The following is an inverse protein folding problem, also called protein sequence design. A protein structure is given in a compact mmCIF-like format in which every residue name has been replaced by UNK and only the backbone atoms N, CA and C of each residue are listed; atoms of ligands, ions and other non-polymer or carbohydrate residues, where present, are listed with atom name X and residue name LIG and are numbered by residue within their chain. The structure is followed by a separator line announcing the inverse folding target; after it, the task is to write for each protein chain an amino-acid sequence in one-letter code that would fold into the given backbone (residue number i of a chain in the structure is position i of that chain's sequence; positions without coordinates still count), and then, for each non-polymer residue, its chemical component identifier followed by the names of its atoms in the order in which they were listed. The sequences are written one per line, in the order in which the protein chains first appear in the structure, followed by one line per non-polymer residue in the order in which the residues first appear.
data_IF_688992338838
#
_entry.id   IF_688992338838
#
_cell.length_a   1.000
_cell.length_b   1.000
_cell.length_c   1.000
_cell.angle_alpha   90.00
_cell.angle_beta   90.00
_cell.angle_gamma   90.00
#
_symmetry.space_group_name_H-M   'P 1'
#
loop_
_entity.id
_entity.type
_entity.pdbx_description
1 polymer ?
#
# COMPACT_ATOMS: atom_id res chain seq x y z
N UNK A 1 36.81 -15.74 22.06
CA UNK A 1 35.77 -14.95 21.40
C UNK A 1 34.77 -16.19 21.20
N UNK A 2 33.54 -15.86 21.67
CA UNK A 2 32.45 -17.15 21.79
C UNK A 2 32.05 -16.67 20.00
N UNK A 3 31.82 -17.22 19.35
CA UNK A 3 31.31 -17.68 17.76
C UNK A 3 29.91 -17.81 18.14
N UNK A 4 28.98 -17.25 17.90
CA UNK A 4 27.37 -17.16 18.08
C UNK A 4 27.46 -18.17 16.03
N UNK A 5 26.58 -19.14 16.30
CA UNK A 5 26.11 -19.81 15.07
C UNK A 5 25.06 -19.36 13.85
N UNK A 6 24.96 -18.04 14.54
CA UNK A 6 23.86 -17.05 14.07
C UNK A 6 24.10 -15.87 13.02
N UNK A 7 23.96 -15.17 11.92
CA UNK A 7 24.38 -13.77 11.32
C UNK A 7 23.92 -13.18 12.62
N UNK A 8 24.75 -11.87 13.02
CA UNK A 8 24.48 -10.77 13.84
C UNK A 8 25.45 -9.82 13.78
N UNK A 9 25.11 -8.63 14.11
CA UNK A 9 25.87 -7.39 14.44
C UNK A 9 26.97 -7.49 15.69
N UNK A 10 27.99 -6.56 15.15
CA UNK A 10 28.96 -6.46 15.77
C UNK A 10 29.17 -6.33 17.79
N UNK A 11 29.79 -7.58 18.12
CA UNK A 11 29.01 -7.42 20.16
C UNK A 11 30.40 -6.04 20.38
N UNK A 12 30.07 -4.91 20.72
CA UNK A 12 30.77 -4.40 21.47
C UNK A 12 30.27 -3.50 22.69
N UNK A 13 30.99 -2.52 23.25
CA UNK A 13 31.22 -2.24 24.79
C UNK A 13 29.74 -1.54 24.24
N UNK A 14 29.08 -0.80 25.84
CA UNK A 14 28.04 -0.21 26.00
C UNK A 14 28.45 1.12 25.02
N UNK A 15 29.88 1.78 25.80
CA UNK A 15 30.49 3.15 25.79
C UNK A 15 30.42 3.15 23.86
N UNK A 16 31.03 2.00 23.63
CA UNK A 16 31.32 2.06 22.02
C UNK A 16 29.68 1.81 21.14
N UNK A 17 29.09 1.03 21.44
CA UNK A 17 27.67 0.91 21.55
C UNK A 17 26.60 2.56 21.21
N UNK A 18 27.08 3.10 22.14
CA UNK A 18 25.96 4.67 22.28
C UNK A 18 26.82 5.90 21.23
N UNK A 19 28.34 5.62 21.15
CA UNK A 19 28.77 6.34 19.94
C UNK A 19 27.78 6.25 18.73
N UNK A 20 28.13 4.95 18.33
CA UNK A 20 27.62 4.53 16.97
C UNK A 20 25.61 5.13 17.04
N UNK A 21 25.11 4.96 18.20
CA UNK A 21 23.72 5.30 18.33
C UNK A 21 23.55 6.51 17.96
N UNK A 22 24.30 7.12 18.77
CA UNK A 22 24.26 8.73 18.45
C UNK A 22 24.56 9.22 17.38
N UNK A 23 25.28 8.80 16.30
CA UNK A 23 25.49 8.67 14.58
C UNK A 23 24.24 8.73 13.93
N UNK A 24 23.47 7.34 14.09
CA UNK A 24 22.22 6.86 13.59
C UNK A 24 21.38 7.50 14.14
N UNK A 25 21.29 7.95 15.35
CA UNK A 25 20.20 9.03 16.06
C UNK A 25 20.16 10.57 15.17
N UNK A 26 21.19 11.07 14.87
CA UNK A 26 21.32 11.95 13.99
C UNK A 26 20.60 12.29 12.98
N UNK A 27 20.71 11.07 12.08
CA UNK A 27 19.88 10.53 10.79
C UNK A 27 18.64 10.57 10.60
N UNK A 28 18.29 9.18 12.27
CA UNK A 28 16.80 9.70 12.13
C UNK A 28 16.19 10.72 12.25
N UNK A 29 16.31 11.99 13.03
CA UNK A 29 16.41 13.52 13.58
C UNK A 29 16.20 14.04 12.12
N UNK A 30 17.20 13.90 11.04
CA UNK A 30 16.90 14.68 9.67
C UNK A 30 15.93 13.88 8.90
N UNK A 31 15.89 12.28 9.05
CA UNK A 31 15.07 11.79 8.03
C UNK A 31 13.48 12.06 8.43
N UNK A 32 13.21 12.27 9.78
CA UNK A 32 11.85 12.80 10.41
C UNK A 32 11.75 13.96 9.88
N UNK A 33 12.60 14.91 10.01
CA UNK A 33 12.72 16.28 9.48
C UNK A 33 12.10 16.17 7.91
N UNK A 34 12.81 15.68 7.17
CA UNK A 34 12.41 14.76 5.57
C UNK A 34 10.89 14.93 5.42
N UNK A 35 10.43 14.03 6.66
CA UNK A 35 9.39 13.16 6.59
C UNK A 35 8.50 14.27 7.03
N UNK A 36 8.67 15.66 7.54
CA UNK A 36 7.59 16.24 7.93
C UNK A 36 7.43 17.26 6.76
N UNK A 37 8.85 17.60 5.59
CA UNK A 37 8.82 18.75 4.48
C UNK A 37 7.65 17.84 3.59
N UNK A 38 7.94 16.07 3.25
CA UNK A 38 7.75 16.15 2.23
C UNK A 38 5.99 15.62 2.40
N UNK A 39 5.26 15.43 4.13
CA UNK A 39 4.30 15.14 4.01
C UNK A 39 3.56 17.10 3.84
N UNK A 40 4.10 18.08 4.15
CA UNK A 40 4.02 19.62 4.23
C UNK A 40 3.61 19.58 2.72
N UNK A 41 4.01 18.87 1.31
CA UNK A 41 4.16 19.08 0.22
C UNK A 41 2.87 18.46 -0.48
N UNK A 42 2.55 17.20 0.02
CA UNK A 42 1.66 16.01 -0.22
C UNK A 42 0.24 16.61 0.40
N UNK A 43 -0.10 17.63 1.38
CA UNK A 43 -1.26 18.37 1.84
C UNK A 43 -1.36 19.56 0.87
N UNK A 44 -0.59 20.15 0.00
CA UNK A 44 -0.45 20.90 -0.86
C UNK A 44 -0.85 20.35 -2.30
N UNK A 45 -0.75 19.18 -2.90
CA UNK A 45 -0.99 18.58 -4.06
C UNK A 45 -2.44 19.54 -4.40
N UNK A 46 -2.42 19.69 -5.53
CA UNK A 46 -3.86 20.22 -6.08
C UNK A 46 -4.69 18.53 -6.45
N UNK A 47 -5.83 18.77 -5.89
CA UNK A 47 -6.88 17.63 -7.01
C UNK A 47 -7.70 18.07 -7.63
N UNK A 48 -7.34 16.98 -8.14
CA UNK A 48 -8.34 16.47 -9.30
C UNK A 48 -9.89 15.91 -9.32
N UNK A 49 -10.71 16.80 -9.79
CA UNK A 49 -11.95 16.41 -9.79
C UNK A 49 -12.68 15.10 -10.34
N UNK A 50 -13.02 13.79 -10.20
CA UNK A 50 -13.92 12.85 -10.38
C UNK A 50 -14.91 13.25 -11.05
N UNK A 51 -14.94 13.08 -12.59
CA UNK A 51 -16.36 13.64 -13.41
C UNK A 51 -16.86 11.95 -13.98
N UNK A 52 -16.44 10.93 -13.51
CA UNK A 52 -16.60 9.81 -13.45
C UNK A 52 -17.70 9.01 -12.63
N UNK A 53 -19.06 8.20 -12.83
CA UNK A 53 -19.78 7.71 -11.83
C UNK A 53 -19.24 6.12 -11.67
N UNK A 54 -18.51 5.62 -10.38
CA UNK A 54 -17.78 4.39 -10.76
C UNK A 54 -18.53 4.03 -9.42
N UNK A 55 -19.33 2.89 -9.78
CA UNK A 55 -20.70 1.79 -8.87
C UNK A 55 -18.86 0.75 -8.42
N UNK A 56 -19.88 0.51 -7.19
CA UNK A 56 -19.04 -0.67 -6.31
C UNK A 56 -20.28 -1.78 -6.20
N UNK A 57 -20.00 -3.04 -5.72
CA UNK A 57 -20.69 -3.79 -4.99
C UNK A 57 -20.33 -4.12 -3.88
N UNK A 58 -20.71 -3.90 -2.70
CA UNK A 58 -20.89 -3.62 -1.73
C UNK A 58 -21.32 -4.25 -0.05
N UNK A 59 -21.17 -4.44 0.69
CA UNK A 59 -22.07 -4.61 2.40
C UNK A 59 -23.66 -4.60 1.63
N UNK A 60 -23.88 -3.59 1.34
CA UNK A 60 -25.36 -2.80 1.02
C UNK A 60 -25.59 -2.79 0.22
N UNK A 61 -25.28 -3.87 -1.26
CA UNK A 61 -25.36 -3.64 -2.44
C UNK A 61 -24.79 -2.36 -3.34
N UNK A 62 -25.29 -2.20 -4.48
CA UNK A 62 -24.72 -1.05 -5.24
C UNK A 62 -24.33 0.00 -4.03
N UNK A 63 -22.83 0.64 -4.68
CA UNK A 63 -22.46 1.72 -3.69
C UNK A 63 -21.50 2.71 -4.87
N UNK A 64 -22.03 4.00 -4.37
CA UNK A 64 -21.18 5.11 -5.58
C UNK A 64 -19.91 5.26 -4.67
N UNK A 65 -18.71 5.52 -4.99
CA UNK A 65 -17.57 6.16 -4.82
C UNK A 65 -17.79 7.22 -3.90
N UNK A 66 -19.00 7.69 -4.09
CA UNK A 66 -19.17 9.36 -3.10
C UNK A 66 -19.51 8.27 -1.53
N UNK A 67 -20.72 6.94 -1.85
CA UNK A 67 -21.18 6.58 -0.62
C UNK A 67 -19.93 5.71 -0.07
N UNK A 68 -18.60 5.44 -0.03
CA UNK A 68 -17.73 4.76 0.23
C UNK A 68 -16.91 5.93 1.01
N UNK A 69 -17.16 7.13 0.71
CA UNK A 69 -16.94 8.23 2.10
C UNK A 69 -17.47 7.52 3.30
N UNK A 70 -18.77 6.91 3.59
CA UNK A 70 -19.67 7.06 4.82
C UNK A 70 -19.92 8.23 5.54
N UNK A 71 -20.08 9.11 4.85
CA UNK A 71 -20.46 10.50 5.29
C UNK A 71 -19.26 11.46 5.56
N UNK A 72 -17.63 10.93 5.90
CA UNK A 72 -16.66 11.68 6.09
C UNK A 72 -15.88 12.25 5.01
N UNK A 73 -15.20 13.39 5.03
CA UNK A 73 -14.62 13.91 3.87
C UNK A 73 -13.57 13.58 3.09
N UNK A 74 -13.05 12.42 4.17
CA UNK A 74 -11.48 11.72 3.42
C UNK A 74 -11.97 10.15 3.64
N UNK A 75 -11.17 10.00 2.15
CA UNK A 75 -11.60 8.43 1.41
C UNK A 75 -10.04 8.05 1.53
N UNK A 76 -9.69 6.45 1.84
CA UNK A 76 -8.54 6.42 1.73
C UNK A 76 -9.01 4.10 1.09
N UNK A 77 -8.70 4.68 0.34
CA UNK A 77 -8.82 3.25 -0.72
C UNK A 77 -7.38 2.52 -1.21
N UNK A 78 -7.58 1.51 -0.36
CA UNK A 78 -6.22 0.20 -0.41
C UNK A 78 -7.00 -0.54 -1.87
N UNK A 79 -6.03 -1.16 -3.04
CA UNK A 79 -6.30 -1.52 -4.12
C UNK A 79 -5.67 -2.60 -4.12
N UNK A 80 -6.24 -4.15 -2.94
CA UNK A 80 -5.94 -5.08 -3.52
C UNK A 80 -6.50 -5.87 -4.81
N UNK A 81 -5.14 -6.68 -4.59
CA UNK A 81 -4.90 -7.76 -6.30
C UNK A 81 -5.72 -8.72 -5.56
N UNK A 82 -6.78 -8.79 -6.83
CA UNK A 82 -8.15 -10.42 -6.53
C UNK A 82 -8.43 -10.31 -7.65
N UNK A 83 -7.77 -10.79 -8.82
CA UNK A 83 -8.51 -11.21 -10.25
C UNK A 83 -9.80 -11.73 -10.15
N UNK A 84 -11.18 -11.60 -10.87
CA UNK A 84 -11.75 -12.24 -10.96
C UNK A 84 -11.43 -13.88 -11.05
N UNK A 85 -11.04 -14.14 -11.90
CA UNK A 85 -10.56 -15.83 -12.00
C UNK A 85 -9.57 -16.52 -11.42
N UNK A 86 -8.85 -15.67 -10.11
CA UNK A 86 -8.54 -15.76 -9.08
C UNK A 86 -8.76 -16.68 -7.76
N UNK A 87 -8.23 -18.20 -7.32
CA UNK A 87 -9.20 -18.65 -6.34
C UNK A 87 -9.10 -18.15 -4.88
N UNK A 88 -7.77 -17.39 -5.05
CA UNK A 88 -7.12 -16.34 -3.78
C UNK A 88 -6.88 -15.34 -4.28
N UNK A 89 -7.30 -14.13 -2.91
CA UNK A 89 -5.99 -13.20 -2.91
C UNK A 89 -4.78 -13.05 -3.02
N UNK A 90 -4.21 -11.98 -3.64
CA UNK A 90 -2.90 -11.73 -3.94
C UNK A 90 -2.14 -12.03 -2.39
N UNK A 91 -1.02 -12.89 -2.27
CA UNK A 91 -0.49 -12.82 -1.05
C UNK A 91 0.57 -12.22 -0.44
N UNK A 92 0.92 -11.02 -1.19
CA UNK A 92 1.73 -9.85 -0.79
C UNK A 92 0.83 -8.84 -0.10
N UNK A 93 -0.17 -8.28 -0.97
CA UNK A 93 -1.73 -7.83 -0.53
C UNK A 93 -2.26 -8.48 1.17
N UNK A 94 -2.48 -9.41 1.14
CA UNK A 94 -3.01 -10.50 2.21
C UNK A 94 -2.18 -10.28 3.39
N UNK A 95 -0.19 -10.21 3.52
CA UNK A 95 0.17 -9.65 4.30
C UNK A 95 0.20 -8.08 4.53
N UNK A 96 0.12 -7.37 3.68
CA UNK A 96 -0.48 -5.75 4.04
C UNK A 96 -1.48 -5.57 4.99
N UNK A 97 -2.74 -6.13 4.46
CA UNK A 97 -3.98 -6.19 5.36
C UNK A 97 -3.46 -6.37 6.33
N UNK A 98 -3.32 -8.12 6.83
CA UNK A 98 -2.73 -8.35 7.94
C UNK A 98 -1.45 -7.70 8.81
N UNK A 99 -0.85 -6.29 8.08
CA UNK A 99 -0.19 -5.47 8.83
C UNK A 99 -0.67 -4.13 8.99
N UNK A 100 -2.10 -3.81 8.42
CA UNK A 100 -3.34 -3.16 9.23
C UNK A 100 -3.35 -2.80 11.02
N UNK A 101 -3.08 -2.35 11.39
CA UNK A 101 -3.65 -2.35 12.77
C UNK A 101 -4.77 -1.58 13.46
N UNK A 102 -4.97 -0.69 14.10
CA UNK A 102 -6.37 -0.08 14.62
C UNK A 102 -6.46 1.08 14.01
N UNK A 103 -7.56 1.34 12.95
CA UNK A 103 -7.78 2.73 12.21
C UNK A 103 -8.59 3.52 13.02
N UNK A 104 -9.45 3.44 14.32
CA UNK A 104 -10.35 3.72 15.17
C UNK A 104 -9.68 5.54 14.85
N UNK A 105 -8.17 5.91 14.55
CA UNK A 105 -7.68 7.06 14.88
C UNK A 105 -8.64 7.90 13.88
N UNK A 106 -8.41 7.46 12.65
CA UNK A 106 -9.05 7.63 10.97
C UNK A 106 -10.52 8.41 11.07
N UNK A 107 -11.27 7.32 11.80
CA UNK A 107 -12.67 8.16 12.06
C UNK A 107 -12.88 9.59 12.87
N UNK A 108 -11.99 9.74 13.83
CA UNK A 108 -11.77 10.87 14.40
C UNK A 108 -11.32 11.78 13.56
N UNK A 109 -10.49 11.38 12.29
CA UNK A 109 -9.81 12.10 11.71
C UNK A 109 -10.54 12.38 10.39
N UNK A 110 -12.33 12.20 10.49
CA UNK A 110 -13.01 12.61 9.56
C UNK A 110 -12.15 11.36 7.95
N UNK A 111 -11.92 10.36 8.20
CA UNK A 111 -11.23 9.65 7.29
C UNK A 111 -11.94 8.13 7.24
N UNK A 112 -12.15 7.79 6.10
CA UNK A 112 -12.78 6.05 6.04
C UNK A 112 -11.83 5.95 5.46
N UNK A 113 -11.34 4.28 5.47
CA UNK A 113 -10.84 2.78 4.68
C UNK A 113 -11.56 1.95 4.27
N UNK A 114 -11.14 1.73 2.85
CA UNK A 114 -11.80 0.67 2.31
C UNK A 114 -11.05 0.11 1.33
N UNK A 115 -10.94 -1.13 1.06
CA UNK A 115 -10.49 -1.83 0.57
C UNK A 115 -11.02 -2.11 -0.92
N UNK A 116 -10.69 -2.44 -2.34
CA UNK A 116 -11.01 -2.27 -3.38
C UNK A 116 -10.63 -3.51 -4.15
N UNK A 117 -10.92 -4.23 -5.09
CA UNK A 117 -10.84 -5.54 -5.63
C UNK A 117 -11.60 -6.06 -6.55
N UNK A 118 -11.51 -6.83 -7.71
CA UNK A 118 -11.97 -6.55 -8.78
C UNK A 118 -12.80 -7.86 -9.00
N UNK A 119 -12.05 -9.17 -7.93
CA UNK A 119 -13.17 -9.74 -7.56
C UNK A 119 -14.65 -9.84 -7.74
N UNK A 120 -15.67 -11.07 -8.01
CA UNK A 120 -16.84 -10.42 -7.17
C UNK A 120 -17.21 -10.88 -5.97
N UNK A 121 -17.91 -9.68 -5.34
CA UNK A 121 -18.15 -9.53 -3.98
C UNK A 121 -18.36 -10.84 -3.66
N UNK A 122 -18.80 -12.17 -3.39
CA UNK A 122 -18.96 -13.09 -2.71
C UNK A 122 -17.90 -14.04 -2.61
N UNK A 123 -16.68 -13.89 -3.53
CA UNK A 123 -15.31 -13.75 -3.29
C UNK A 123 -14.60 -13.39 -2.41
N UNK A 124 -15.05 -11.98 -1.81
CA UNK A 124 -14.28 -10.83 -1.11
C UNK A 124 -14.56 -11.43 0.06
N UNK A 125 -15.72 -11.52 0.14
CA UNK A 125 -16.83 -11.80 1.51
C UNK A 125 -16.31 -13.21 1.99
N UNK A 126 -15.86 -13.78 1.39
CA UNK A 126 -15.47 -15.39 2.17
C UNK A 126 -14.15 -15.39 2.05
N UNK A 127 -13.38 -14.92 1.17
CA UNK A 127 -12.12 -14.13 1.68
C UNK A 127 -11.69 -13.64 3.20
N UNK A 128 -12.28 -12.21 3.60
CA UNK A 128 -12.48 -11.52 4.19
C UNK A 128 -12.64 -12.11 5.51
N UNK A 129 -13.82 -12.72 5.37
CA UNK A 129 -14.36 -13.82 6.93
C UNK A 129 -13.54 -14.61 7.37
N UNK A 130 -12.74 -15.42 6.29
CA UNK A 130 -11.37 -16.25 6.51
C UNK A 130 -10.11 -15.76 7.34
N UNK A 131 -10.02 -14.11 6.61
CA UNK A 131 -8.93 -13.34 7.90
C UNK A 131 -9.47 -12.82 8.67
N UNK A 132 -10.73 -12.70 8.77
CA UNK A 132 -10.85 -12.31 10.17
C UNK A 132 -10.70 -10.57 10.11
N UNK A 133 -10.93 -9.89 8.91
CA UNK A 133 -10.73 -8.85 8.40
C UNK A 133 -11.72 -7.48 8.85
N UNK A 134 -11.49 -6.55 9.54
CA UNK A 134 -12.98 -5.46 10.14
C UNK A 134 -13.19 -4.80 9.00
N UNK A 135 -12.45 -4.15 7.97
CA UNK A 135 -12.35 -3.46 7.16
C UNK A 135 -13.74 -3.55 6.20
N UNK A 136 -14.67 -2.45 5.55
CA UNK A 136 -14.98 -2.43 3.87
C UNK A 136 -14.43 -2.92 3.12
N UNK A 137 -14.90 -3.99 2.16
CA UNK A 137 -13.86 -4.22 0.91
C UNK A 137 -15.49 -4.79 0.01
N UNK A 138 -15.08 -3.81 -1.11
CA UNK A 138 -15.70 -3.36 -2.07
C UNK A 138 -15.65 -4.44 -3.12
N UNK A 139 -16.40 -4.64 -4.42
CA UNK A 139 -15.62 -5.46 -5.83
C UNK A 139 -16.37 -4.10 -6.95
N UNK A 140 -14.90 -3.83 -7.46
CA UNK A 140 -15.56 -3.32 -8.61
C UNK A 140 -15.34 -3.63 -10.12
N UNK A 141 -15.57 -5.06 -9.97
CA UNK A 141 -16.39 -5.90 -10.65
C UNK A 141 -17.08 -5.41 -11.78
N UNK A 142 -16.97 -5.22 -13.30
CA UNK A 142 -17.43 -4.46 -14.15
C UNK A 142 -17.08 -3.02 -14.51
N UNK A 143 -16.72 -2.10 -13.15
CA UNK A 143 -16.29 -0.86 -13.44
C UNK A 143 -15.26 -0.27 -14.31
N UNK A 144 -15.14 0.63 -14.70
CA UNK A 144 -13.54 1.44 -15.13
C UNK A 144 -12.72 1.46 -13.86
N UNK A 145 -12.69 1.45 -13.04
CA UNK A 145 -12.17 2.14 -11.40
C UNK A 145 -10.71 1.91 -11.85
N UNK A 146 -10.42 0.27 -11.81
CA UNK A 146 -9.19 -0.16 -11.58
C UNK A 146 -8.10 0.18 -12.62
N UNK A 147 -8.97 0.37 -13.80
CA UNK A 147 -8.25 0.56 -15.00
C UNK A 147 -7.88 2.38 -15.23
N UNK A 148 -8.49 2.83 -14.56
CA UNK A 148 -8.31 4.53 -14.59
C UNK A 148 -7.66 4.71 -13.31
N UNK A 149 -7.55 4.66 -12.25
CA UNK A 149 -6.44 4.19 -11.13
C UNK A 149 -4.93 3.24 -11.72
N UNK A 150 -4.83 2.84 -12.80
CA UNK A 150 -3.45 2.05 -12.70
C UNK A 150 -3.22 1.11 -11.93
N UNK A 151 -4.09 0.47 -11.62
CA UNK A 151 -4.25 -1.21 -10.80
C UNK A 151 -4.89 -2.55 -11.63
N UNK A 152 -5.47 -2.62 -12.74
CA UNK A 152 -5.45 -3.17 -13.50
C UNK A 152 -5.04 -2.96 -14.62
N UNK A 153 -3.77 -3.66 -15.63
CA UNK A 153 -3.32 -3.10 -16.91
C UNK A 153 -4.13 -4.10 -17.79
N UNK A 154 -4.70 -3.96 -18.77
CA UNK A 154 -4.91 -4.70 -20.08
C UNK A 154 -5.08 -3.30 -21.01
N UNK A 155 -4.12 -3.72 -22.20
CA UNK A 155 -3.80 -2.67 -23.11
C UNK A 155 -4.83 -2.69 -24.32
N UNK A 156 -6.16 -3.53 -24.20
CA UNK A 156 -7.23 -3.92 -24.94
C UNK A 156 -8.33 -2.68 -24.53
N UNK A 157 -7.74 -2.68 -23.36
CA UNK A 157 -9.03 -1.45 -22.48
C UNK A 157 -8.57 -0.36 -22.19
N UNK A 158 -7.62 -0.07 -21.63
CA UNK A 158 -6.90 1.24 -21.66
C UNK A 158 -5.18 1.39 -21.82
N UNK A 159 -4.50 1.90 -22.10
CA UNK A 159 -3.15 2.30 -22.01
C UNK A 159 -2.29 1.86 -20.76
N UNK A 160 -1.39 1.15 -20.82
CA UNK A 160 -0.99 0.73 -19.98
C UNK A 160 0.11 1.72 -19.26
N UNK A 161 -0.18 1.79 -17.94
CA UNK A 161 0.68 3.03 -16.78
C UNK A 161 0.67 1.84 -15.57
N UNK A 162 1.53 2.11 -14.97
CA UNK A 162 1.95 1.97 -13.30
C UNK A 162 2.82 2.43 -12.59
N UNK A 163 2.77 3.09 -11.35
CA UNK A 163 3.65 4.09 -10.38
C UNK A 163 4.18 5.14 -11.31
N UNK A 164 3.06 5.87 -12.44
CA UNK A 164 3.79 7.10 -13.11
C UNK A 164 4.58 6.72 -14.11
N UNK A 165 4.69 5.80 -14.64
CA UNK A 165 5.31 4.70 -15.61
C UNK A 165 4.39 3.94 -16.85
N UNK A 166 4.62 4.70 -18.37
CA UNK A 166 4.34 4.09 -19.16
C UNK A 166 4.81 2.62 -19.72
N UNK A 167 4.31 1.59 -20.54
CA UNK A 167 4.63 0.88 -20.72
C UNK A 167 5.92 0.78 -21.14
N UNK A 168 6.75 1.78 -21.96
CA UNK A 168 7.81 1.55 -22.37
C UNK A 168 8.54 2.29 -21.38
N UNK A 169 8.11 2.55 -20.47
CA UNK A 169 9.27 3.16 -19.15
C UNK A 169 9.36 1.48 -18.18
N UNK A 170 8.10 1.27 -18.17
CA UNK A 170 7.91 -0.17 -17.30
C UNK A 170 8.65 -1.39 -18.09
N UNK A 171 9.04 -1.65 -19.35
CA UNK A 171 9.57 -2.62 -19.76
C UNK A 171 11.09 -1.91 -19.81
N UNK A 172 11.84 -1.14 -19.64
CA UNK A 172 12.98 -0.08 -19.78
C UNK A 172 13.52 -0.58 -18.16
N UNK A 173 13.05 -0.52 -17.10
CA UNK A 173 13.15 -0.77 -16.08
C UNK A 173 13.18 -2.43 -15.80
N UNK A 174 13.08 -3.44 -16.42
CA UNK A 174 12.88 -4.62 -16.45
C UNK A 174 11.09 -4.82 -15.15
N UNK A 175 10.07 -4.42 -15.67
CA UNK A 175 9.36 -4.41 -14.13
C UNK A 175 8.09 -4.95 -15.18
N UNK A 176 8.07 -6.21 -16.08
CA UNK A 176 7.26 -7.11 -16.65
C UNK A 176 5.77 -7.00 -16.44
N UNK A 177 5.74 -7.43 -14.96
CA UNK A 177 5.01 -8.19 -14.20
C UNK A 177 3.63 -7.00 -13.84
N UNK A 178 3.81 -5.85 -14.30
CA UNK A 178 2.94 -4.35 -14.32
C UNK A 178 2.54 -4.36 -15.78
N UNK A 179 2.72 -4.82 -16.89
CA UNK A 179 2.09 -4.97 -17.90
C UNK A 179 0.73 -5.53 -18.05
N UNK A 180 0.65 -6.56 -17.27
CA UNK A 180 -0.59 -7.39 -18.09
C UNK A 180 -1.38 -8.08 -16.55
N UNK A 181 -2.49 -7.59 -15.76
CA UNK A 181 -3.22 -7.93 -14.92
C UNK A 181 -3.59 -7.18 -13.54
N UNK A 182 -3.62 -7.58 -12.37
CA UNK A 182 -3.93 -6.90 -11.18
C UNK A 182 -2.65 -6.12 -11.06
N UNK A 183 -2.60 -4.98 -10.00
CA UNK A 183 -1.78 -4.38 -9.61
C UNK A 183 -1.93 -3.97 -8.12
N UNK A 184 -1.25 -3.43 -7.18
CA UNK A 184 -1.51 -2.97 -5.56
C UNK A 184 -1.29 -1.41 -5.93
N UNK A 185 -1.89 -0.31 -4.92
CA UNK A 185 -1.90 0.47 -4.62
C UNK A 185 -2.57 1.24 -3.78
N UNK A 186 -2.34 2.46 -3.27
CA UNK A 186 -3.74 3.39 -2.27
C UNK A 186 -3.49 4.42 -2.72
N UNK A 187 -5.15 4.99 -2.95
CA UNK A 187 -5.53 6.21 -3.31
C UNK A 187 -6.41 7.22 -2.57
N UNK A 188 -6.27 8.37 -1.99
CA UNK A 188 -7.09 9.18 -1.50
C UNK A 188 -7.54 10.04 -1.90
N UNK A 189 -9.02 9.97 -1.49
CA UNK A 189 -9.65 11.52 -1.99
C UNK A 189 -10.26 11.83 -0.97
N UNK A 190 -10.37 13.52 -1.20
CA UNK A 190 -11.28 14.14 -0.79
C UNK A 190 -12.86 14.85 -1.52
N UNK A 191 -13.60 14.74 -0.31
CA UNK A 191 -15.21 15.29 -1.11
C UNK A 191 -15.43 16.90 -0.77
N UNK A 192 -15.89 17.21 -1.33
CA UNK A 192 -16.81 18.85 -1.14
C UNK A 192 -18.38 19.11 -1.81
N UNK A 193 -19.44 18.72 -0.38
CA UNK A 193 -20.02 18.34 -0.60
C UNK A 193 -20.51 16.96 -1.96
N UNK A 194 -21.07 16.52 -2.69
CA UNK A 194 -21.25 15.60 -3.37
C UNK A 194 -19.89 15.51 -4.65
N UNK A 195 -19.61 16.27 -4.42
CA UNK A 195 -17.86 16.44 -5.63
C UNK A 195 -16.96 15.54 -5.10
N UNK A 196 -16.38 14.87 -5.81
CA UNK A 196 -15.62 13.89 -5.34
C UNK A 196 -14.12 14.07 -6.08
N UNK A 197 -12.84 14.47 -4.95
CA UNK A 197 -11.60 15.15 -5.72
C UNK A 197 -10.33 14.14 -5.39
N UNK A 198 -9.96 13.32 -6.45
CA UNK A 198 -8.21 12.87 -6.00
C UNK A 198 -7.80 13.38 -5.82
N UNK A 199 -6.84 13.10 -4.53
CA UNK A 199 -5.81 13.70 -4.15
C UNK A 199 -4.25 13.61 -3.96
N UNK A 200 -4.08 11.74 -4.15
CA UNK A 200 -3.16 11.22 -4.03
C UNK A 200 -3.08 10.03 -4.53
N UNK A 201 -1.79 9.04 -4.69
CA UNK A 201 -1.83 7.63 -4.92
C UNK A 201 -0.48 7.46 -4.50
N UNK A 202 -0.42 6.21 -4.27
CA UNK A 202 0.96 5.14 -3.88
C UNK A 202 0.93 4.25 -4.87
N UNK A 203 1.67 3.44 -5.26
CA UNK A 203 2.36 2.28 -5.97
C UNK A 203 3.32 1.11 -5.22
N UNK A 204 3.36 0.22 -5.63
CA UNK A 204 4.59 -0.58 -5.32
C UNK A 204 4.93 -0.53 -3.97
N UNK A 205 6.10 -0.14 -3.66
CA UNK A 205 6.84 0.00 -2.15
C UNK A 205 6.55 1.21 -1.76
N UNK A 206 5.57 2.21 -2.42
CA UNK A 206 4.90 3.11 -1.83
C UNK A 206 4.24 3.47 -0.76
N UNK A 207 3.49 2.23 -0.61
CA UNK A 207 2.35 1.95 0.11
C UNK A 207 2.85 1.13 1.10
N UNK A 208 4.31 0.51 1.07
CA UNK A 208 5.01 -0.31 2.44
C UNK A 208 5.16 0.75 4.00
N UNK A 209 5.57 1.62 3.67
CA UNK A 209 5.80 2.64 5.06
C UNK A 209 4.42 3.04 5.18
N UNK A 210 3.21 2.29 5.24
CA UNK A 210 1.64 2.57 5.42
C UNK A 210 1.23 1.89 6.51
N UNK A 211 1.83 0.84 6.62
CA UNK A 211 1.90 -0.63 7.88
C UNK A 211 2.66 -0.72 9.31
N UNK A 212 2.11 -1.15 9.72
CA UNK A 212 2.54 -1.03 11.29
C UNK A 212 3.98 -2.33 11.29
N UNK A 213 3.74 -3.29 10.39
CA UNK A 213 4.64 -3.94 10.45
C UNK A 213 5.86 -4.23 9.67
N UNK A 214 5.96 -3.42 8.98
CA UNK A 214 6.88 -2.98 8.08
C UNK A 214 7.70 -2.20 8.69
N UNK A 215 7.07 -0.68 9.56
CA UNK A 215 7.98 -0.13 10.40
C UNK A 215 8.63 -0.50 11.66
N UNK A 216 7.75 -1.51 12.09
CA UNK A 216 8.19 -2.29 13.05
C UNK A 216 9.67 -3.17 12.82
N UNK A 217 9.76 -4.28 11.62
CA UNK A 217 11.04 -4.73 11.55
C UNK A 217 12.14 -3.84 10.66
N UNK A 218 11.88 -2.67 10.28
CA UNK A 218 12.64 -1.19 9.61
C UNK A 218 13.70 -1.19 11.14
N UNK A 219 13.17 -2.17 12.44
CA UNK A 219 14.34 -1.37 13.42
C UNK A 219 15.22 -2.29 14.39
N UNK A 220 15.06 -4.03 13.44
CA UNK A 220 15.58 -4.76 13.83
C UNK A 220 16.59 -5.07 13.04
N UNK A 221 17.27 -6.09 13.74
CA UNK A 221 18.77 -5.90 13.16
C UNK A 221 18.61 -6.75 11.68
N UNK A 222 18.12 -7.75 11.34
CA UNK A 222 17.54 -8.35 10.00
C UNK A 222 17.05 -7.38 9.47
N UNK A 223 16.25 -6.06 9.28
CA UNK A 223 15.00 -5.60 8.78
C UNK A 223 13.86 -6.44 8.36
N UNK A 224 13.21 -6.17 7.09
CA UNK A 224 12.31 -6.81 6.44
C UNK A 224 12.66 -7.86 5.80
N UNK A 225 13.71 -8.63 5.69
CA UNK A 225 14.65 -9.95 5.03
C UNK A 225 14.53 -9.39 3.53
N UNK A 226 14.04 -8.71 2.81
CA UNK A 226 13.98 -8.54 1.79
C UNK A 226 15.22 -8.20 0.65
N UNK A 227 15.49 -9.23 -0.73
CA UNK A 227 16.48 -8.86 -1.26
C UNK A 227 16.85 -7.75 -2.02
N UNK A 228 15.71 -6.53 -1.68
CA UNK A 228 16.36 -4.96 -2.08
C UNK A 228 17.12 -4.29 -0.86
N UNK A 229 17.22 -5.05 0.30
CA UNK A 229 17.82 -4.82 1.56
C UNK A 229 19.18 -4.93 1.19
N UNK A 230 19.91 -3.53 1.87
CA UNK A 230 21.40 -3.60 1.44
C UNK A 230 22.01 -4.34 3.17
N UNK A 231 22.20 -5.95 2.77
CA UNK A 231 22.46 -6.64 4.03
C UNK A 231 23.67 -7.22 4.14
N UNK A 232 24.12 -7.46 5.02
CA UNK A 232 25.72 -8.32 5.47
C UNK A 232 25.81 -9.50 4.43
N UNK A 233 26.84 -10.49 3.95
CA UNK A 233 27.01 -11.63 3.53
C UNK A 233 26.42 -12.41 4.48
N UNK A 234 25.31 -13.79 4.24
CA UNK A 234 25.09 -14.42 4.90
C UNK A 234 23.54 -14.05 5.63
N UNK A 235 23.63 -12.96 5.94
CA UNK A 235 21.87 -12.58 6.39
C UNK A 235 20.85 -13.10 5.48
N UNK A 236 19.95 -13.46 6.66
CA UNK A 236 18.73 -13.97 5.91
C UNK A 236 18.05 -13.04 4.69
N UNK A 237 18.03 -13.24 3.88
CA UNK A 237 16.92 -12.60 2.42
C UNK A 237 16.13 -13.35 2.02
N UNK A 238 15.26 -12.87 1.05
CA UNK A 238 13.89 -13.53 0.28
C UNK A 238 13.91 -12.54 -0.64
N UNK A 239 13.08 -13.06 -2.04
CA UNK A 239 12.74 -12.31 -2.63
C UNK A 239 11.58 -11.64 -2.45
N UNK A 240 11.24 -10.26 -2.87
CA UNK A 240 10.59 -9.71 -3.01
C UNK A 240 9.35 -9.77 -3.21
N UNK A 241 8.34 -9.69 -2.77
CA UNK A 241 6.72 -9.97 -3.67
C UNK A 241 6.80 -12.23 -4.27
N UNK A 242 7.50 -12.44 -3.18
CA UNK A 242 8.12 -13.72 -3.61
C UNK A 242 6.57 -15.20 -2.79
#
# INVERSE_FOLDING_TARGET
MTTYDVPHPPIVSREQWLVARKKLLAQEKELTRQYDRVNAVRRRLPMVRIEKNYMFEGPGGEESLLDLFQGRRQLLIYHFMFDPAWEKGCPGCTAYANSIGDLSLLDKCDTTFVMVSRAPRSKLEAYKERQGWPFTWVSSLGSEFNYDFHVTNDEKIAPVEYNYRNKADLEANNVPNAIMGEEHGLSVFFRIGEHVFHTYSAYARGTEALTNARALLDVTPYGRQQDFEESPPGWPQRPTYG
#
